data_IF_167681456353
#
_entry.id   IF_167681456353
#
_cell.length_a   1.000
_cell.length_b   1.000
_cell.length_c   1.000
_cell.angle_alpha   90.00
_cell.angle_beta   90.00
_cell.angle_gamma   90.00
#
_symmetry.space_group_name_H-M   'P 1'
#
loop_
_entity.id
_entity.type
_entity.pdbx_description
1 polymer ?
#
# COMPACT_ATOMS: atom_id res chain seq x y z
N UNK A 1 41.79 25.28 16.72
CA UNK A 1 41.29 24.17 16.59
C UNK A 1 41.10 24.56 14.95
N UNK A 2 41.01 23.46 14.34
CA UNK A 2 40.64 23.65 12.55
C UNK A 2 39.37 24.01 12.45
N UNK A 3 38.96 25.16 12.01
CA UNK A 3 37.42 25.15 11.62
C UNK A 3 37.25 24.46 10.57
N UNK A 4 35.74 24.07 11.05
CA UNK A 4 35.20 23.41 9.87
C UNK A 4 33.90 23.36 9.72
N UNK A 5 33.49 22.85 8.92
CA UNK A 5 31.66 22.99 8.38
C UNK A 5 30.57 22.34 9.84
N UNK A 6 29.95 22.93 9.96
CA UNK A 6 28.57 22.09 10.75
C UNK A 6 28.02 20.83 10.47
N UNK A 7 27.65 20.40 11.07
CA UNK A 7 26.78 18.74 10.75
C UNK A 7 26.07 19.28 9.72
N UNK A 8 25.54 18.94 8.32
CA UNK A 8 24.31 18.59 7.65
C UNK A 8 22.83 19.06 8.00
N UNK A 9 23.23 18.16 9.05
CA UNK A 9 21.73 18.98 9.77
C UNK A 9 21.57 19.99 10.77
N UNK A 10 22.39 20.09 11.40
CA UNK A 10 22.39 21.29 12.17
C UNK A 10 22.87 23.14 11.17
N UNK A 11 23.58 22.79 10.35
CA UNK A 11 23.61 23.40 9.03
C UNK A 11 22.30 23.79 8.41
N UNK A 12 21.41 22.58 8.01
CA UNK A 12 20.02 22.77 7.19
C UNK A 12 19.14 23.31 8.11
N UNK A 13 19.22 22.89 9.37
CA UNK A 13 18.64 23.82 10.72
C UNK A 13 18.41 25.02 10.81
N UNK A 14 19.78 25.64 10.60
CA UNK A 14 19.93 27.17 10.57
C UNK A 14 19.54 27.83 9.14
N UNK A 15 19.76 26.74 8.09
CA UNK A 15 19.28 27.38 6.94
C UNK A 15 17.55 27.54 7.12
N UNK A 16 17.31 26.40 6.95
CA UNK A 16 15.45 26.65 7.40
C UNK A 16 14.96 27.67 8.01
N UNK A 17 15.61 27.78 9.33
CA UNK A 17 15.28 28.67 10.27
C UNK A 17 16.01 30.20 10.06
N UNK A 18 16.93 30.23 8.99
CA UNK A 18 17.90 31.80 8.53
C UNK A 18 16.93 33.26 8.59
N UNK A 19 15.59 33.04 8.48
CA UNK A 19 14.96 34.83 8.08
C UNK A 19 14.51 34.93 9.85
N UNK A 20 14.31 33.61 10.51
CA UNK A 20 13.67 33.88 12.01
C UNK A 20 15.00 34.48 12.64
N UNK A 21 15.96 33.24 12.61
CA UNK A 21 17.44 33.82 13.23
C UNK A 21 17.84 35.37 12.85
N UNK A 22 17.77 35.53 11.55
CA UNK A 22 18.67 36.98 11.14
C UNK A 22 17.74 38.09 11.75
N UNK A 23 15.98 38.15 11.96
CA UNK A 23 15.54 39.33 12.06
C UNK A 23 15.49 39.42 13.70
N UNK A 24 15.00 38.65 14.43
CA UNK A 24 15.00 38.21 15.63
C UNK A 24 16.50 38.59 17.02
N UNK A 25 17.23 37.40 16.71
CA UNK A 25 18.62 37.43 16.91
C UNK A 25 19.49 38.91 16.71
N UNK A 26 20.15 39.04 17.98
CA UNK A 26 21.25 40.10 17.71
C UNK A 26 22.57 39.68 18.61
N UNK A 27 23.34 39.47 17.57
CA UNK A 27 24.29 38.45 16.92
C UNK A 27 25.29 39.29 18.63
N UNK A 28 25.62 40.82 18.43
CA UNK A 28 26.03 41.27 19.61
C UNK A 28 26.01 40.71 21.33
N UNK A 29 24.71 40.51 21.55
CA UNK A 29 24.61 40.09 22.76
C UNK A 29 24.69 38.53 22.97
N UNK A 30 25.12 37.35 21.79
CA UNK A 30 25.87 35.67 21.65
C UNK A 30 27.07 36.35 21.68
N UNK A 31 27.44 36.95 21.04
CA UNK A 31 29.31 36.89 20.87
C UNK A 31 30.32 36.43 22.16
N UNK A 32 29.72 37.13 23.15
CA UNK A 32 30.83 36.72 24.40
C UNK A 32 30.79 35.86 24.77
N UNK A 33 29.29 34.76 25.05
CA UNK A 33 28.84 33.92 25.13
C UNK A 33 29.60 32.80 24.34
N UNK A 34 29.41 33.07 23.15
CA UNK A 34 30.14 32.18 21.67
C UNK A 34 31.32 32.02 21.92
N UNK A 35 32.68 33.36 22.60
CA UNK A 35 33.53 33.18 22.60
C UNK A 35 34.39 32.54 23.89
N UNK A 36 33.60 32.70 24.53
CA UNK A 36 34.05 32.13 26.39
C UNK A 36 34.09 30.45 25.65
N UNK A 37 33.50 30.08 24.72
CA UNK A 37 33.15 28.46 24.59
C UNK A 37 33.94 28.11 23.58
N UNK A 38 34.65 29.34 23.20
CA UNK A 38 35.37 28.85 21.84
C UNK A 38 35.02 28.40 20.51
N UNK A 39 33.71 29.06 20.47
CA UNK A 39 32.92 28.65 18.81
C UNK A 39 33.17 29.85 17.97
N UNK A 40 33.57 31.03 18.70
CA UNK A 40 34.20 32.10 18.26
C UNK A 40 35.34 32.60 18.41
N UNK A 41 36.47 32.89 17.91
CA UNK A 41 37.54 33.69 17.63
C UNK A 41 37.44 35.37 18.05
N UNK A 42 38.44 35.75 18.45
CA UNK A 42 38.64 36.97 18.96
C UNK A 42 38.81 38.31 17.97
N UNK A 43 39.01 37.45 16.73
CA UNK A 43 39.08 38.45 15.35
C UNK A 43 37.51 38.24 14.98
N UNK A 44 36.36 37.53 15.02
CA UNK A 44 35.49 37.11 14.63
C UNK A 44 34.29 38.02 15.32
N UNK A 45 35.05 37.96 17.21
CA UNK A 45 33.99 38.60 17.85
C UNK A 45 34.14 40.40 17.36
N UNK A 46 35.04 40.73 16.95
CA UNK A 46 35.68 42.25 16.57
C UNK A 46 35.03 42.35 15.31
N UNK A 47 34.82 41.58 14.11
CA UNK A 47 34.14 41.42 13.21
C UNK A 47 32.94 41.68 13.57
N UNK A 48 32.23 41.13 14.52
CA UNK A 48 30.97 40.83 14.38
C UNK A 48 30.28 42.39 15.30
N UNK A 49 31.14 43.20 16.22
CA UNK A 49 31.07 44.12 17.00
C UNK A 49 31.61 45.51 15.87
N UNK A 50 32.00 45.57 15.06
CA UNK A 50 32.57 46.85 14.31
C UNK A 50 31.41 47.03 13.39
N UNK A 51 30.63 45.77 12.81
CA UNK A 51 29.19 46.08 12.30
C UNK A 51 28.10 46.99 12.67
N UNK A 52 28.01 47.73 11.89
CA UNK A 52 26.73 49.14 12.27
C UNK A 52 25.51 48.30 12.35
N UNK A 53 25.00 47.36 11.45
CA UNK A 53 23.67 47.34 10.81
C UNK A 53 23.70 45.63 11.48
N UNK A 54 22.18 45.62 12.30
CA UNK A 54 21.75 44.47 13.06
C UNK A 54 21.60 43.31 11.81
N UNK A 55 21.09 43.09 10.78
CA UNK A 55 21.44 42.16 10.00
C UNK A 55 22.65 42.11 9.62
N UNK A 56 23.59 42.72 9.07
CA UNK A 56 25.40 42.55 9.12
C UNK A 56 26.03 41.71 10.30
N UNK A 57 25.55 41.83 11.60
CA UNK A 57 26.09 41.52 12.22
C UNK A 57 25.43 39.96 12.66
N UNK A 58 24.16 39.88 12.91
CA UNK A 58 23.44 38.34 12.11
C UNK A 58 24.01 37.72 11.07
N UNK A 59 25.20 37.99 10.78
CA UNK A 59 25.66 36.86 9.72
C UNK A 59 26.37 35.88 10.15
N UNK A 60 25.28 34.60 10.01
CA UNK A 60 25.62 33.13 10.90
C UNK A 60 26.36 32.78 9.76
N UNK A 61 27.18 33.19 8.81
CA UNK A 61 27.77 32.18 8.17
C UNK A 61 28.97 32.02 8.82
N UNK A 62 29.46 32.63 10.16
CA UNK A 62 30.52 32.55 10.89
C UNK A 62 30.17 31.07 11.77
N UNK A 63 28.58 30.82 11.78
CA UNK A 63 28.42 29.82 12.96
C UNK A 63 28.46 28.78 12.13
N UNK A 64 28.33 29.08 10.84
CA UNK A 64 28.31 27.51 10.25
C UNK A 64 29.64 26.92 9.84
N UNK A 65 30.31 27.78 9.89
CA UNK A 65 32.01 27.34 9.59
C UNK A 65 32.50 27.49 11.38
N UNK A 66 32.02 27.14 12.35
CA UNK A 66 32.31 26.71 13.68
C UNK A 66 33.59 25.66 13.93
N UNK A 67 32.61 24.57 13.35
CA UNK A 67 33.24 22.92 13.45
C UNK A 67 31.98 21.79 13.61
N UNK A 68 32.29 20.72 13.34
CA UNK A 68 31.29 20.00 13.26
C UNK A 68 30.78 19.29 14.55
N UNK A 69 31.37 19.66 15.28
CA UNK A 69 31.47 19.24 16.57
C UNK A 69 30.07 19.77 17.45
N UNK A 70 30.32 20.03 18.77
CA UNK A 70 29.42 20.57 19.45
C UNK A 70 28.98 22.02 19.49
N UNK A 71 29.72 22.64 18.51
CA UNK A 71 29.36 24.51 18.32
C UNK A 71 28.10 24.76 17.90
N UNK A 72 27.17 24.04 17.72
CA UNK A 72 25.95 23.97 17.36
C UNK A 72 24.82 23.82 18.38
N UNK A 73 25.12 22.96 19.17
CA UNK A 73 24.48 23.00 20.27
C UNK A 73 24.94 24.48 21.39
N UNK A 74 26.15 24.56 21.57
CA UNK A 74 26.60 26.05 22.34
C UNK A 74 25.86 27.06 21.82
N UNK A 75 25.70 27.09 20.73
CA UNK A 75 24.77 28.29 19.87
C UNK A 75 23.14 28.08 20.07
N UNK A 76 22.89 27.17 20.06
CA UNK A 76 21.41 26.95 20.71
C UNK A 76 21.30 27.14 22.72
N UNK A 77 22.14 27.07 23.27
CA UNK A 77 22.24 26.96 24.34
C UNK A 77 22.29 28.88 25.00
N UNK A 78 23.26 29.57 23.75
CA UNK A 78 23.42 30.95 24.06
C UNK A 78 22.07 31.40 23.05
N UNK A 79 21.27 31.24 22.38
CA UNK A 79 19.67 31.73 21.82
C UNK A 79 19.14 31.16 22.98
N UNK A 80 19.38 30.33 23.83
CA UNK A 80 18.24 29.92 24.97
C UNK A 80 18.12 31.09 26.15
N UNK A 81 19.79 31.11 26.81
CA UNK A 81 19.95 31.86 27.81
C UNK A 81 19.87 33.56 27.72
N UNK A 82 19.77 33.87 26.20
CA UNK A 82 19.66 35.46 25.64
C UNK A 82 18.36 35.62 25.20
N UNK A 83 18.20 34.95 24.48
CA UNK A 83 16.60 34.89 23.63
C UNK A 83 15.67 34.19 23.95
N UNK A 84 15.17 33.28 25.10
CA UNK A 84 14.38 32.69 25.60
C UNK A 84 12.97 32.20 24.13
N UNK A 85 12.24 33.33 23.98
CA UNK A 85 10.85 33.36 23.27
C UNK A 85 11.11 32.72 21.48
N UNK A 86 12.75 33.57 21.49
CA UNK A 86 13.05 32.93 19.92
C UNK A 86 13.32 31.22 19.91
N UNK A 87 14.16 30.89 21.35
CA UNK A 87 14.52 29.46 21.42
C UNK A 87 12.89 28.77 21.49
N UNK A 88 11.65 28.89 22.15
CA UNK A 88 10.94 28.69 22.30
C UNK A 88 10.50 28.07 20.64
N UNK A 89 10.15 29.10 19.97
CA UNK A 89 10.13 29.32 18.63
C UNK A 89 10.37 28.26 17.85
N UNK A 90 11.65 28.36 18.12
CA UNK A 90 12.59 27.41 17.10
C UNK A 90 12.26 25.63 17.81
N UNK A 91 12.02 25.58 18.84
CA UNK A 91 11.66 24.40 19.52
C UNK A 91 10.59 24.33 18.80
N UNK A 92 9.47 25.08 18.57
CA UNK A 92 8.04 24.66 18.44
C UNK A 92 7.76 24.30 16.73
N UNK A 93 8.84 24.83 16.06
CA UNK A 93 8.61 24.42 14.82
C UNK A 93 9.11 23.47 14.39
N UNK A 94 10.13 22.77 15.22
CA UNK A 94 11.45 21.72 15.42
C UNK A 94 10.10 20.77 15.77
N UNK A 95 8.90 21.01 16.71
CA UNK A 95 8.27 19.99 17.28
C UNK A 95 7.15 19.74 16.39
N UNK A 96 6.87 20.85 15.63
CA UNK A 96 5.73 20.80 14.48
C UNK A 96 6.53 19.98 13.21
N UNK A 97 7.52 20.05 12.87
CA UNK A 97 7.93 18.93 11.56
C UNK A 97 8.51 18.05 11.85
N UNK A 98 8.82 17.66 13.43
CA UNK A 98 8.88 15.94 13.87
C UNK A 98 7.16 15.16 13.47
N UNK A 99 6.31 16.01 14.03
CA UNK A 99 5.04 15.85 14.42
C UNK A 99 4.21 15.62 12.41
N UNK A 100 4.48 16.74 11.58
CA UNK A 100 4.19 16.46 10.04
C UNK A 100 4.74 14.95 9.67
N UNK A 101 5.99 15.05 9.45
CA UNK A 101 7.08 13.59 9.53
C UNK A 101 6.26 12.31 9.73
N UNK A 102 5.80 12.69 10.74
CA UNK A 102 5.23 11.95 11.59
C UNK A 102 3.66 10.99 11.06
N UNK A 103 2.99 12.34 10.57
CA UNK A 103 1.97 11.87 10.32
C UNK A 103 1.64 11.66 8.42
N UNK A 104 2.74 12.14 7.63
CA UNK A 104 3.42 12.01 6.14
C UNK A 104 3.79 10.27 6.60
N UNK A 105 4.25 10.15 7.41
CA UNK A 105 5.02 8.54 7.25
C UNK A 105 3.36 7.51 7.39
N UNK A 106 3.00 8.09 8.14
CA UNK A 106 1.19 7.30 8.55
C UNK A 106 0.34 7.49 7.32
N UNK A 107 0.65 8.25 6.85
CA UNK A 107 -0.07 8.32 5.11
C UNK A 107 0.00 7.35 4.03
N UNK A 108 1.70 7.58 4.03
CA UNK A 108 2.86 6.28 3.04
C UNK A 108 2.20 5.12 3.21
N UNK A 109 2.10 4.81 5.06
CA UNK A 109 2.09 3.34 4.97
C UNK A 109 -0.13 3.05 5.07
N UNK A 110 -0.50 3.93 4.99
CA UNK A 110 -1.65 3.87 4.77
C UNK A 110 -1.88 3.14 3.39
N UNK A 111 -1.00 3.97 2.49
CA UNK A 111 -1.45 4.20 1.14
C UNK A 111 -0.85 2.42 0.59
N UNK A 112 0.19 2.17 1.02
CA UNK A 112 0.66 0.81 0.99
C UNK A 112 -0.60 -0.10 1.30
N UNK A 113 -1.06 -0.22 2.11
CA UNK A 113 -2.01 -1.11 2.66
C UNK A 113 -2.92 -1.10 2.07
N UNK A 114 -3.61 0.06 1.43
CA UNK A 114 -4.38 0.23 0.85
C UNK A 114 -4.46 -0.43 -0.50
N UNK A 115 -3.25 -0.07 -0.78
CA UNK A 115 -2.80 -0.85 -2.50
C UNK A 115 -2.87 -2.32 -2.50
N UNK A 116 -2.25 -3.03 -1.26
CA UNK A 116 -2.23 -4.25 -1.41
C UNK A 116 -3.38 -4.81 -1.28
N UNK A 117 -4.45 -4.37 -0.23
CA UNK A 117 -6.01 -4.32 0.12
C UNK A 117 -6.84 -4.40 -1.95
N UNK A 118 -6.27 -3.54 -2.68
CA UNK A 118 -7.10 -3.28 -4.05
C UNK A 118 -6.26 -4.57 -4.92
N UNK A 119 -5.21 -4.90 -4.50
CA UNK A 119 -4.45 -6.20 -5.38
C UNK A 119 -5.25 -7.79 -4.78
N UNK A 120 -5.24 -7.35 -3.50
CA UNK A 120 -6.10 -8.72 -3.21
C UNK A 120 -7.74 -8.97 -3.57
N UNK A 121 -8.16 -8.19 -3.32
CA UNK A 121 -9.24 -7.49 -4.00
C UNK A 121 -9.74 -7.66 -5.57
N UNK A 122 -8.45 -7.55 -6.28
CA UNK A 122 -8.78 -8.07 -8.06
C UNK A 122 -8.61 -9.15 -7.92
N UNK A 123 -7.61 -10.04 -7.29
CA UNK A 123 -7.34 -11.37 -7.37
C UNK A 123 -8.11 -12.52 -6.70
N UNK A 124 -9.06 -12.12 -5.57
CA UNK A 124 -10.14 -12.62 -5.31
C UNK A 124 -11.53 -12.63 -6.44
N UNK A 125 -11.36 -11.10 -7.11
CA UNK A 125 -12.80 -10.70 -8.13
C UNK A 125 -12.08 -12.24 -9.40
N UNK A 126 -10.47 -12.19 -9.42
CA UNK A 126 -10.17 -13.10 -10.57
C UNK A 126 -11.00 -14.67 -10.34
N UNK A 127 -10.53 -14.75 -9.19
CA UNK A 127 -10.96 -16.35 -8.82
C UNK A 127 -12.52 -16.52 -8.45
N UNK A 128 -13.46 -15.56 -8.10
CA UNK A 128 -14.54 -15.73 -8.04
C UNK A 128 -14.98 -15.96 -9.62
N UNK A 129 -14.74 -15.00 -10.38
CA UNK A 129 -14.87 -15.17 -12.10
C UNK A 129 -14.54 -16.39 -12.74
N UNK A 130 -13.36 -16.80 -12.41
CA UNK A 130 -13.11 -18.22 -12.91
C UNK A 130 -13.58 -19.58 -12.23
N UNK A 131 -14.56 -19.37 -10.92
CA UNK A 131 -14.91 -20.40 -10.45
C UNK A 131 -16.53 -20.11 -11.31
N UNK A 132 -17.44 -19.59 -11.19
CA UNK A 132 -18.47 -19.12 -12.02
C UNK A 132 -18.49 -19.46 -13.24
N UNK A 133 -17.28 -19.24 -14.22
CA UNK A 133 -17.04 -20.25 -15.89
C UNK A 133 -17.19 -21.64 -15.57
N UNK A 134 -16.24 -22.16 -14.59
CA UNK A 134 -16.25 -23.50 -14.01
C UNK A 134 -17.63 -24.39 -13.89
N UNK A 135 -18.24 -23.35 -12.91
CA UNK A 135 -19.49 -23.68 -12.60
C UNK A 135 -20.50 -24.04 -13.60
N UNK A 136 -20.42 -22.86 -14.56
CA UNK A 136 -21.47 -22.46 -15.73
C UNK A 136 -21.24 -23.87 -16.73
N UNK A 137 -19.35 -24.42 -17.15
CA UNK A 137 -19.60 -25.46 -17.50
C UNK A 137 -19.98 -26.62 -17.06
N UNK A 138 -19.36 -27.14 -16.02
CA UNK A 138 -19.95 -28.28 -15.30
C UNK A 138 -21.73 -28.34 -15.76
N UNK A 139 -22.08 -27.30 -15.13
CA UNK A 139 -23.76 -27.36 -15.45
C UNK A 139 -24.26 -27.72 -16.64
N UNK A 140 -23.80 -27.17 -17.32
CA UNK A 140 -24.03 -27.41 -18.93
C UNK A 140 -23.73 -29.03 -19.03
N UNK A 141 -22.86 -29.26 -18.61
CA UNK A 141 -22.05 -30.94 -19.46
C UNK A 141 -23.29 -31.59 -18.33
N UNK A 142 -23.82 -30.93 -17.60
CA UNK A 142 -24.65 -32.30 -16.27
C UNK A 142 -26.24 -32.37 -17.02
N UNK A 143 -26.69 -31.57 -17.62
CA UNK A 143 -27.77 -30.94 -18.49
C UNK A 143 -27.79 -31.72 -19.66
N UNK A 144 -27.12 -31.40 -20.52
CA UNK A 144 -26.15 -32.96 -21.38
C UNK A 144 -26.31 -34.43 -21.38
N UNK A 145 -25.94 -34.58 -19.81
CA UNK A 145 -25.65 -35.54 -19.79
C UNK A 145 -26.83 -36.31 -18.93
N UNK A 146 -27.36 -35.42 -18.93
CA UNK A 146 -29.57 -35.69 -18.35
C UNK A 146 -30.19 -36.05 -19.67
N UNK A 147 -30.07 -35.27 -20.72
CA UNK A 147 -30.85 -35.24 -21.86
C UNK A 147 -30.31 -35.96 -22.87
N UNK A 148 -29.02 -36.64 -22.86
CA UNK A 148 -28.64 -37.78 -23.09
C UNK A 148 -29.23 -39.30 -22.25
N UNK A 149 -29.16 -39.11 -20.97
CA UNK A 149 -29.64 -40.28 -20.22
C UNK A 149 -31.28 -40.56 -20.51
N UNK A 150 -31.92 -39.58 -20.71
CA UNK A 150 -33.38 -39.68 -21.18
C UNK A 150 -33.93 -39.95 -22.66
N UNK A 151 -32.72 -39.35 -23.49
CA UNK A 151 -33.00 -40.29 -24.83
C UNK A 151 -32.56 -41.44 -24.53
N UNK A 152 -31.47 -42.03 -24.14
CA UNK A 152 -31.58 -43.59 -24.13
C UNK A 152 -32.66 -44.57 -23.39
N UNK A 153 -33.21 -43.85 -22.55
CA UNK A 153 -34.79 -44.49 -21.91
C UNK A 153 -35.72 -44.36 -22.86
N UNK A 154 -36.07 -43.25 -23.58
CA UNK A 154 -37.16 -43.63 -24.41
C UNK A 154 -36.70 -44.44 -25.52
N UNK A 155 -35.62 -44.49 -25.97
CA UNK A 155 -34.93 -45.89 -27.00
C UNK A 155 -35.53 -46.97 -26.14
N UNK A 156 -35.02 -47.46 -25.40
CA UNK A 156 -35.15 -48.13 -24.08
C UNK A 156 -36.38 -48.94 -24.72
N UNK A 157 -37.53 -48.06 -24.45
CA UNK A 157 -39.01 -47.86 -23.98
C UNK A 157 -39.37 -48.39 -25.53
N UNK A 158 -39.19 -47.78 -26.51
CA UNK A 158 -39.52 -48.26 -28.13
C UNK A 158 -38.87 -49.61 -28.40
N UNK A 159 -37.99 -50.03 -28.18
CA UNK A 159 -37.08 -50.91 -28.53
C UNK A 159 -38.16 -52.25 -27.60
N UNK A 160 -37.86 -51.97 -26.32
CA UNK A 160 -39.07 -52.83 -25.54
C UNK A 160 -40.49 -53.05 -26.05
N UNK A 161 -41.39 -52.02 -26.45
CA UNK A 161 -42.47 -52.16 -27.33
C UNK A 161 -42.47 -53.26 -28.02
N UNK A 162 -41.75 -52.76 -29.20
CA UNK A 162 -41.52 -53.22 -30.46
C UNK A 162 -41.30 -54.76 -30.22
N UNK A 163 -40.52 -55.44 -29.24
CA UNK A 163 -39.72 -56.60 -28.95
C UNK A 163 -41.58 -57.53 -28.15
N UNK A 164 -42.60 -56.47 -27.55
CA UNK A 164 -43.41 -57.12 -27.06
C UNK A 164 -44.33 -57.20 -28.26
N UNK A 165 -44.55 -56.57 -28.83
CA UNK A 165 -45.25 -56.49 -30.21
C UNK A 165 -45.20 -57.57 -31.30
N UNK A 166 -43.84 -57.92 -31.15
CA UNK A 166 -43.71 -58.96 -31.85
C UNK A 166 -43.59 -59.97 -31.50
N UNK A 167 -43.63 -60.69 -30.20
CA UNK A 167 -44.36 -61.55 -29.41
C UNK A 167 -45.28 -62.26 -29.39
N UNK A 168 -45.84 -61.01 -29.53
CA UNK A 168 -47.76 -61.16 -29.53
C UNK A 168 -48.09 -61.76 -31.07
N UNK A 169 -47.86 -61.09 -31.89
CA UNK A 169 -47.60 -61.81 -33.73
C UNK A 169 -47.44 -63.10 -33.39
N UNK A 170 -46.34 -62.96 -32.99
CA UNK A 170 -45.57 -64.63 -33.10
C UNK A 170 -46.78 -65.65 -32.26
N UNK A 171 -47.09 -65.31 -31.19
CA UNK A 171 -48.19 -66.34 -30.19
C UNK A 171 -49.48 -66.42 -30.85
N UNK A 172 -50.19 -65.41 -31.65
CA UNK A 172 -51.02 -65.44 -32.61
C UNK A 172 -50.72 -65.70 -33.67
N UNK A 173 -49.51 -66.06 -34.73
CA UNK A 173 -49.45 -67.09 -35.83
C UNK A 173 -49.41 -68.16 -35.02
N UNK A 174 -48.35 -68.85 -34.43
CA UNK A 174 -48.54 -70.35 -33.66
C UNK A 174 -49.69 -70.62 -33.11
N UNK A 175 -50.93 -69.73 -32.57
CA UNK A 175 -52.23 -70.15 -32.41
C UNK A 175 -52.70 -70.57 -33.32
N UNK A 176 -53.05 -69.77 -34.51
CA UNK A 176 -53.69 -70.04 -35.90
C UNK A 176 -52.80 -71.32 -36.48
N UNK A 177 -51.36 -71.46 -36.67
CA UNK A 177 -51.12 -72.51 -37.23
C UNK A 177 -51.35 -73.90 -36.63
N UNK A 178 -51.79 -73.55 -35.11
CA UNK A 178 -52.04 -75.10 -34.14
C UNK A 178 -53.45 -75.49 -34.54
N UNK A 179 -54.67 -74.49 -34.05
CA UNK A 179 -55.97 -74.20 -35.41
C UNK A 179 -56.06 -75.52 -36.46
N UNK A 180 -54.92 -74.49 -37.33
CA UNK A 180 -55.05 -75.44 -39.10
C UNK A 180 -54.53 -76.78 -39.09
N UNK A 181 -53.65 -77.42 -38.09
CA UNK A 181 -52.87 -78.27 -37.67
C UNK A 181 -54.16 -79.50 -37.38
N UNK A 182 -55.40 -78.84 -36.04
CA UNK A 182 -55.77 -79.60 -35.81
C UNK A 182 -57.19 -79.87 -36.98
N UNK A 183 -57.46 -78.76 -37.91
CA UNK A 183 -58.46 -79.21 -38.48
C UNK A 183 -58.11 -79.90 -39.61
N UNK A 184 -57.01 -80.32 -39.80
CA UNK A 184 -56.47 -81.56 -41.31
C UNK A 184 -56.46 -82.58 -40.58
N UNK A 185 -56.19 -83.10 -39.14
CA UNK A 185 -56.50 -84.52 -38.71
C UNK A 185 -57.53 -85.34 -38.04
N UNK A 186 -58.75 -84.40 -38.77
CA UNK A 186 -60.18 -85.23 -38.75
C UNK A 186 -60.09 -85.89 -40.17
N UNK A 187 -59.32 -87.11 -40.51
CA UNK A 187 -60.22 -88.03 -41.28
C UNK A 187 -61.22 -88.74 -40.70
N UNK A 188 -62.74 -89.09 -41.69
CA UNK A 188 -63.48 -89.76 -41.93
C UNK A 188 -63.67 -90.92 -41.84
#
# INVERSE_FOLDING_TARGET
MPKGKLKPEDEQTIRENYFLLREELDAKDLVEYLCQHKVLDKNERKQIISKKLKWKRNDLSLILNAGPGDEFQLFMRAIEEHFKDLHSRLQEIARQKIWLLTQLKKVEDLEREKEQYDQEKAEWTDKIKKLQETNSVQSKRIEDQEAQIQREKEQYDQEKAEWTDNIKKLQETNSVQSKKIEDQETPI
#
